data_IF_659258936171
#
_entry.id   IF_659258936171
#
_cell.length_a   1.000
_cell.length_b   1.000
_cell.length_c   1.000
_cell.angle_alpha   90.00
_cell.angle_beta   90.00
_cell.angle_gamma   90.00
#
_symmetry.space_group_name_H-M   'P 1'
#
loop_
_entity.id
_entity.type
_entity.pdbx_description
1 polymer ?
#
# COMPACT_ATOMS: atom_id res chain seq x y z
N UNK A 1 -34.21 -22.00 5.80
CA UNK A 1 -34.15 -20.94 5.09
C UNK A 1 -33.33 -20.00 6.10
N UNK A 2 -31.85 -20.02 5.77
CA UNK A 2 -31.36 -19.22 6.67
C UNK A 2 -29.90 -18.61 6.17
N UNK A 3 -29.42 -19.18 4.87
CA UNK A 3 -27.96 -19.84 5.01
C UNK A 3 -27.52 -18.68 4.01
N UNK A 4 -28.24 -17.83 3.16
CA UNK A 4 -28.01 -17.18 1.91
C UNK A 4 -27.68 -15.67 2.41
N UNK A 5 -28.73 -15.25 3.45
CA UNK A 5 -28.46 -13.87 4.19
C UNK A 5 -27.20 -13.82 4.57
N UNK A 6 -26.89 -14.67 5.67
CA UNK A 6 -25.30 -14.78 6.26
C UNK A 6 -24.10 -14.84 5.37
N UNK A 7 -24.08 -15.47 4.31
CA UNK A 7 -23.53 -15.52 3.09
C UNK A 7 -22.78 -14.55 2.72
N UNK A 8 -24.16 -13.53 2.37
CA UNK A 8 -24.17 -12.55 1.23
C UNK A 8 -23.76 -11.24 2.44
N UNK A 9 -24.37 -11.65 3.73
CA UNK A 9 -23.47 -10.46 4.71
C UNK A 9 -22.05 -10.52 5.01
N UNK A 10 -21.33 -11.73 5.04
CA UNK A 10 -20.10 -11.83 4.77
C UNK A 10 -19.01 -11.45 3.62
N UNK A 11 -19.64 -11.91 2.63
CA UNK A 11 -19.34 -11.18 1.23
C UNK A 11 -18.94 -9.62 1.11
N UNK A 12 -20.08 -8.80 1.98
CA UNK A 12 -20.57 -7.48 2.04
C UNK A 12 -19.69 -6.84 2.93
N UNK A 13 -19.54 -7.29 4.66
CA UNK A 13 -18.02 -7.19 5.52
C UNK A 13 -16.84 -7.58 4.57
N UNK A 14 -16.77 -8.34 3.94
CA UNK A 14 -15.22 -8.19 3.19
C UNK A 14 -14.68 -7.36 2.47
N UNK A 15 -15.89 -7.21 1.70
CA UNK A 15 -16.14 -5.77 0.69
C UNK A 15 -15.43 -4.60 1.26
N UNK A 16 -15.90 -4.35 2.74
CA UNK A 16 -16.29 -3.63 2.97
C UNK A 16 -14.64 -3.09 3.39
N UNK A 17 -14.06 -3.91 4.44
CA UNK A 17 -12.56 -4.24 4.63
C UNK A 17 -11.81 -4.14 3.94
N UNK A 18 -12.13 -3.97 2.36
CA UNK A 18 -11.47 -3.88 1.09
C UNK A 18 -11.49 -2.36 0.81
N UNK A 19 -12.34 -1.83 1.76
CA UNK A 19 -13.08 -0.52 0.65
C UNK A 19 -12.09 0.72 0.75
N UNK A 20 -11.33 0.93 1.83
CA UNK A 20 -10.52 2.17 2.20
C UNK A 20 -9.45 2.90 1.98
N UNK A 21 -8.54 1.82 0.88
CA UNK A 21 -7.95 2.82 -0.59
C UNK A 21 -7.85 2.13 -1.53
N UNK A 22 -8.26 2.93 -2.33
CA UNK A 22 -8.43 2.35 -4.06
C UNK A 22 -6.97 2.68 -4.59
N UNK A 23 -6.21 0.96 -5.34
CA UNK A 23 -5.13 1.31 -5.15
C UNK A 23 -4.61 2.69 -6.18
N UNK A 24 -5.46 3.20 -6.61
CA UNK A 24 -5.39 4.61 -7.61
C UNK A 24 -4.70 5.58 -6.80
N UNK A 25 -5.55 5.51 -5.62
CA UNK A 25 -5.45 6.50 -4.59
C UNK A 25 -3.89 6.33 -4.01
N UNK A 26 -3.17 5.15 -3.35
CA UNK A 26 -1.97 4.65 -2.72
C UNK A 26 -1.35 5.08 -4.08
N UNK A 27 -1.12 4.69 -5.18
CA UNK A 27 -0.15 5.23 -6.39
C UNK A 27 -0.04 6.41 -6.49
N UNK A 28 -1.07 7.20 -6.89
CA UNK A 28 -1.07 8.98 -6.53
C UNK A 28 -0.32 9.62 -4.76
N UNK A 29 -1.08 8.70 -3.75
CA UNK A 29 -0.47 9.32 -2.23
C UNK A 29 1.20 8.83 -2.18
N UNK A 30 1.59 7.69 -3.06
CA UNK A 30 3.03 7.26 -2.67
C UNK A 30 4.08 8.55 -3.95
N UNK A 31 3.24 8.56 -4.99
CA UNK A 31 4.02 9.20 -6.13
C UNK A 31 3.90 11.18 -5.64
N UNK A 32 2.99 11.70 -5.20
CA UNK A 32 3.37 12.89 -4.57
C UNK A 32 3.87 13.08 -3.60
N UNK A 33 4.54 12.19 -2.73
CA UNK A 33 4.96 12.55 -1.91
C UNK A 33 6.56 13.06 -1.75
N UNK A 34 6.70 13.88 -1.54
CA UNK A 34 7.66 14.95 -0.89
C UNK A 34 9.19 13.70 -0.07
N UNK A 35 9.65 13.45 -1.05
CA UNK A 35 11.01 13.00 -0.38
C UNK A 35 11.94 13.63 0.59
N UNK A 36 12.33 15.03 0.38
CA UNK A 36 12.76 15.60 0.74
C UNK A 36 12.18 15.90 2.67
N UNK A 37 10.56 15.68 2.84
CA UNK A 37 9.99 15.33 4.10
C UNK A 37 10.75 14.06 4.82
N UNK A 38 11.52 13.47 4.12
CA UNK A 38 12.14 12.13 4.70
C UNK A 38 13.46 12.51 5.88
N UNK A 39 13.85 13.99 5.23
CA UNK A 39 14.90 14.49 5.78
C UNK A 39 14.69 15.10 7.18
N UNK A 40 13.12 15.52 7.79
CA UNK A 40 12.71 15.70 8.78
C UNK A 40 12.76 14.77 9.69
N UNK A 41 12.47 13.68 8.97
CA UNK A 41 12.26 12.80 10.43
C UNK A 41 13.44 12.18 11.37
N UNK A 42 13.14 12.57 12.47
CA UNK A 42 14.26 11.83 13.79
C UNK A 42 14.46 10.46 13.44
N UNK A 43 14.95 9.95 12.54
CA UNK A 43 15.49 7.93 12.45
C UNK A 43 16.50 8.04 13.74
N UNK A 44 15.64 6.65 14.33
CA UNK A 44 16.73 5.60 15.10
C UNK A 44 18.06 5.33 14.84
N UNK A 45 18.09 5.14 13.30
CA UNK A 45 19.27 4.52 12.87
C UNK A 45 19.45 5.25 11.12
N UNK A 46 20.51 5.53 10.80
CA UNK A 46 21.08 6.62 9.35
C UNK A 46 20.26 5.70 8.23
N UNK A 47 19.30 6.79 7.85
CA UNK A 47 18.74 6.01 6.90
C UNK A 47 18.90 6.22 5.07
N UNK A 48 18.89 5.45 4.47
CA UNK A 48 19.73 6.08 2.95
C UNK A 48 18.25 6.44 2.12
N UNK A 49 17.87 7.47 2.02
CA UNK A 49 16.71 8.19 1.84
C UNK A 49 16.44 7.82 0.24
N UNK A 50 17.79 7.68 -0.53
CA UNK A 50 17.95 7.60 -2.05
C UNK A 50 17.27 6.17 -2.52
N UNK A 51 17.96 5.21 -1.20
CA UNK A 51 17.18 3.84 -1.57
C UNK A 51 16.13 3.63 -0.99
N UNK A 52 15.71 4.28 0.38
CA UNK A 52 14.59 4.32 0.60
C UNK A 52 13.54 5.09 -0.61
N UNK A 53 13.63 5.86 -1.35
CA UNK A 53 12.92 6.81 -2.57
C UNK A 53 12.89 5.48 -3.33
N UNK A 54 13.87 4.67 -4.09
CA UNK A 54 13.64 3.90 -4.64
C UNK A 54 12.79 2.74 -4.90
N UNK A 55 13.21 2.16 -3.10
CA UNK A 55 12.19 1.01 -2.94
C UNK A 55 10.86 1.41 -2.88
N UNK A 56 10.14 2.58 -2.54
CA UNK A 56 9.18 3.64 -2.61
C UNK A 56 8.63 2.88 -4.26
N UNK A 57 9.14 3.72 -4.67
CA UNK A 57 9.29 3.52 -6.58
C UNK A 57 8.28 1.81 -6.98
N UNK A 58 9.21 1.35 -6.41
CA UNK A 58 9.38 -0.36 -6.60
C UNK A 58 8.02 -0.87 -6.51
N UNK A 59 7.44 -0.32 -4.56
CA UNK A 59 5.98 -0.66 -4.36
C UNK A 59 4.93 0.18 -5.28
N UNK A 60 4.76 1.75 -5.08
CA UNK A 60 4.25 1.71 -6.15
C UNK A 60 3.93 1.18 -7.82
N UNK A 61 5.16 0.69 -7.93
CA UNK A 61 4.80 -0.06 -9.23
C UNK A 61 4.12 -1.28 -8.92
N UNK A 62 4.73 -2.03 -8.21
CA UNK A 62 3.99 -3.26 -7.62
C UNK A 62 2.77 -2.84 -7.27
N UNK A 63 2.43 -2.23 -6.78
CA UNK A 63 0.34 -1.93 -6.16
C UNK A 63 -0.40 -1.45 -7.64
N UNK A 64 0.84 -0.93 -8.75
CA UNK A 64 -0.20 -0.91 -9.88
C UNK A 64 -0.36 -1.04 -10.86
N UNK A 65 0.76 -2.35 -10.59
CA UNK A 65 0.36 -3.39 -11.57
C UNK A 65 -0.24 -4.98 -11.25
N UNK A 66 -0.59 -4.89 -10.01
CA UNK A 66 -0.90 -5.80 -9.32
C UNK A 66 -0.24 -7.33 -8.83
N UNK A 67 1.17 -6.53 -8.67
CA UNK A 67 2.10 -7.64 -8.47
C UNK A 67 2.50 -7.81 -6.97
N UNK A 68 2.94 -8.93 -6.71
CA UNK A 68 3.40 -9.02 -5.23
C UNK A 68 4.57 -8.72 -4.90
N UNK A 69 4.55 -8.07 -3.66
CA UNK A 69 5.81 -7.39 -3.02
C UNK A 69 7.27 -8.04 -3.71
N UNK A 70 7.97 -6.96 -4.59
CA UNK A 70 9.18 -7.96 -5.32
C UNK A 70 10.10 -7.71 -4.21
N UNK A 71 9.89 -6.54 -3.11
CA UNK A 71 11.46 -6.26 -2.30
C UNK A 71 11.36 -6.96 -1.27
N UNK A 72 10.16 -7.82 -0.98
CA UNK A 72 10.31 -8.84 0.05
C UNK A 72 10.60 -10.04 -0.43
N UNK A 73 11.28 -10.52 -1.83
CA UNK A 73 11.36 -11.72 -2.37
C UNK A 73 13.34 -11.52 -1.99
N UNK A 74 13.36 -12.70 -0.77
CA UNK A 74 14.86 -12.88 -0.61
C UNK A 74 15.37 -14.36 -1.06
#
# INVERSE_FOLDING_TARGET
MGTVSESFIRLSLEREKDLWVEPLEICKIIKEFPKELLNSIKWISPVNIDMLNKDITVLHNDIFLGQINSLCRK
#
